data_IF_550288376383
#
_entry.id   IF_550288376383
#
_cell.length_a   1.000
_cell.length_b   1.000
_cell.length_c   1.000
_cell.angle_alpha   90.00
_cell.angle_beta   90.00
_cell.angle_gamma   90.00
#
_symmetry.space_group_name_H-M   'P 1'
#
loop_
_entity.id
_entity.type
_entity.pdbx_description
1 polymer ?
#
# COMPACT_ATOMS: atom_id res chain seq x y z
N UNK A 1 -25.83 -13.22 18.88
CA UNK A 1 -25.03 -12.23 19.48
C UNK A 1 -25.51 -10.77 19.01
N UNK A 2 -25.92 -9.62 19.92
CA UNK A 2 -26.32 -8.70 19.26
C UNK A 2 -25.51 -7.60 18.51
N UNK A 3 -25.96 -7.58 17.60
CA UNK A 3 -25.76 -6.31 16.30
C UNK A 3 -25.16 -5.20 17.00
N UNK A 4 -24.00 -5.00 17.84
CA UNK A 4 -23.85 -3.82 18.72
C UNK A 4 -23.48 -2.48 17.97
N UNK A 5 -24.21 -1.50 18.02
CA UNK A 5 -24.01 -0.29 16.94
C UNK A 5 -22.27 0.10 17.91
N UNK A 6 -21.66 0.60 16.50
CA UNK A 6 -20.29 1.60 16.67
C UNK A 6 -20.52 2.33 18.08
N UNK A 7 -21.52 2.80 18.34
CA UNK A 7 -21.53 3.47 19.51
C UNK A 7 -21.84 3.21 20.76
N UNK A 8 -23.23 1.87 20.09
CA UNK A 8 -23.20 1.33 21.64
C UNK A 8 -21.65 0.50 22.06
N UNK A 9 -20.97 -0.15 21.60
CA UNK A 9 -19.31 -0.55 21.52
C UNK A 9 -18.81 0.26 22.21
N UNK A 10 -18.60 1.80 22.00
CA UNK A 10 -17.83 2.78 22.25
C UNK A 10 -17.98 2.92 23.39
N UNK A 11 -19.45 3.08 23.89
CA UNK A 11 -19.89 3.54 25.25
C UNK A 11 -19.44 2.64 26.28
N UNK A 12 -19.65 1.29 25.78
CA UNK A 12 -19.13 0.23 26.38
C UNK A 12 -17.60 0.28 27.81
N UNK A 13 -16.77 0.86 26.77
CA UNK A 13 -15.75 1.18 26.70
C UNK A 13 -16.08 2.17 28.17
N UNK A 14 -14.65 2.20 29.60
CA UNK A 14 -14.14 3.08 30.10
C UNK A 14 -14.33 4.33 29.99
N UNK A 15 -14.55 4.91 30.19
CA UNK A 15 -15.60 6.81 30.34
C UNK A 15 -14.10 7.71 30.11
N UNK A 16 -12.54 7.02 30.64
CA UNK A 16 -11.63 7.61 30.34
C UNK A 16 -10.97 7.27 28.79
N UNK A 17 -11.51 6.61 27.92
CA UNK A 17 -11.76 6.04 26.92
C UNK A 17 -12.27 6.22 25.63
N UNK A 18 -13.70 6.22 26.12
CA UNK A 18 -14.94 6.48 25.16
C UNK A 18 -14.75 7.63 24.73
N UNK A 19 -15.01 8.59 26.06
CA UNK A 19 -14.99 9.75 25.68
C UNK A 19 -13.82 10.67 24.63
N UNK A 20 -12.69 10.41 25.00
CA UNK A 20 -11.72 10.84 23.83
C UNK A 20 -11.87 10.47 22.62
N UNK A 21 -11.44 9.15 22.43
CA UNK A 21 -12.41 8.73 20.89
C UNK A 21 -13.49 9.24 20.69
N UNK A 22 -14.52 9.36 21.24
CA UNK A 22 -15.59 10.34 20.62
C UNK A 22 -15.14 11.44 20.07
N UNK A 23 -14.70 12.59 21.15
CA UNK A 23 -14.03 13.89 21.04
C UNK A 23 -13.57 14.03 20.02
N UNK A 24 -12.42 13.22 19.33
CA UNK A 24 -11.77 12.75 18.27
C UNK A 24 -12.51 12.55 16.78
N UNK A 25 -13.74 11.42 16.95
CA UNK A 25 -14.89 11.15 15.93
C UNK A 25 -15.29 12.45 15.47
N UNK A 26 -16.18 13.36 16.44
CA UNK A 26 -17.07 14.38 16.36
C UNK A 26 -16.44 15.70 15.54
N UNK A 27 -15.23 15.90 16.03
CA UNK A 27 -13.83 16.64 15.47
C UNK A 27 -13.41 16.21 14.04
N UNK A 28 -13.74 14.86 13.73
CA UNK A 28 -12.92 14.57 12.06
C UNK A 28 -11.90 14.16 12.06
N UNK A 29 -11.20 13.89 13.09
CA UNK A 29 -9.56 13.49 13.22
C UNK A 29 -9.60 11.74 12.91
N UNK A 30 -10.50 11.46 13.73
CA UNK A 30 -10.55 9.89 13.28
C UNK A 30 -12.41 9.58 12.47
N UNK A 31 -12.22 8.88 11.04
CA UNK A 31 -13.21 8.66 10.80
C UNK A 31 -14.00 7.21 11.00
N UNK A 32 -15.43 6.96 11.02
CA UNK A 32 -16.00 5.35 11.83
C UNK A 32 -15.67 4.22 11.38
N UNK A 33 -14.85 4.80 10.02
CA UNK A 33 -14.05 3.32 10.07
C UNK A 33 -12.78 2.98 10.92
N UNK A 34 -12.03 3.78 10.84
CA UNK A 34 -11.07 3.40 11.57
C UNK A 34 -11.26 3.59 13.55
N UNK A 35 -12.32 4.33 13.65
CA UNK A 35 -13.43 4.10 15.24
C UNK A 35 -13.31 2.33 15.08
N UNK A 36 -13.76 1.89 14.29
CA UNK A 36 -14.40 0.56 14.64
C UNK A 36 -13.38 -0.05 14.23
N UNK A 37 -11.83 0.06 13.63
CA UNK A 37 -10.53 -0.86 13.51
C UNK A 37 -10.11 -0.85 14.88
N UNK A 38 -10.59 0.49 15.56
CA UNK A 38 -10.05 0.39 17.35
C UNK A 38 -10.99 -0.41 18.32
N UNK A 39 -12.14 -0.02 17.90
CA UNK A 39 -13.36 -0.83 18.83
C UNK A 39 -12.99 -2.82 18.59
N UNK A 40 -12.13 -3.12 17.54
CA UNK A 40 -11.95 -4.56 16.88
C UNK A 40 -10.50 -4.78 17.58
N UNK A 41 -9.92 -3.89 17.97
CA UNK A 41 -8.54 -4.23 18.34
C UNK A 41 -8.74 -3.92 20.33
N UNK A 42 -9.63 -3.68 20.54
CA UNK A 42 -9.84 -3.53 21.95
C UNK A 42 -10.82 -5.07 22.28
N UNK A 43 -11.52 -5.14 21.91
CA UNK A 43 -12.40 -6.37 21.86
C UNK A 43 -11.30 -7.50 21.65
N UNK A 44 -10.35 -7.50 20.98
CA UNK A 44 -9.45 -8.82 20.56
C UNK A 44 -8.38 -8.69 21.69
N UNK A 45 -7.55 -7.67 21.93
CA UNK A 45 -6.90 -7.25 23.30
C UNK A 45 -7.28 -7.77 24.47
N UNK A 46 -8.54 -7.15 24.81
CA UNK A 46 -9.14 -7.25 25.95
C UNK A 46 -8.79 -5.86 26.77
N UNK A 47 -7.42 -5.55 26.34
CA UNK A 47 -6.86 -4.32 26.96
C UNK A 47 -7.73 -2.88 27.02
N UNK A 48 -8.53 -2.70 27.08
CA UNK A 48 -8.81 -0.96 26.56
C UNK A 48 -8.27 0.13 26.97
N UNK A 49 -7.18 0.13 27.99
CA UNK A 49 -5.79 0.96 29.00
C UNK A 49 -5.28 1.21 28.11
N UNK A 50 -4.93 0.37 26.86
CA UNK A 50 -3.71 0.59 26.32
C UNK A 50 -4.21 1.30 24.76
N UNK A 51 -5.74 1.32 24.33
CA UNK A 51 -6.60 1.27 23.11
C UNK A 51 -6.06 2.88 22.94
N UNK A 52 -6.05 3.95 23.85
CA UNK A 52 -5.49 5.15 23.32
C UNK A 52 -4.17 5.33 22.69
N UNK A 53 -3.55 4.81 23.76
CA UNK A 53 -2.01 4.98 23.17
C UNK A 53 -1.35 3.72 21.93
N UNK A 54 -2.29 2.96 21.65
CA UNK A 54 -2.38 2.51 20.65
C UNK A 54 -3.02 3.19 19.30
N UNK A 55 -3.84 3.85 19.49
CA UNK A 55 -4.56 4.62 18.44
C UNK A 55 -3.57 5.52 18.09
N UNK A 56 -2.84 5.84 18.99
CA UNK A 56 -1.71 7.55 18.74
C UNK A 56 -0.80 6.64 17.75
N UNK A 57 -0.10 5.28 18.41
CA UNK A 57 1.03 4.59 17.80
C UNK A 57 0.44 4.06 16.32
N UNK A 58 -0.51 3.31 16.15
CA UNK A 58 -1.16 3.07 14.98
C UNK A 58 -1.26 3.51 13.63
N UNK A 59 -1.74 4.70 13.64
CA UNK A 59 -1.57 5.92 12.48
C UNK A 59 0.23 6.06 12.10
N UNK A 60 0.99 5.98 13.04
CA UNK A 60 2.75 6.08 12.92
C UNK A 60 2.94 4.56 12.79
N UNK A 61 2.18 3.15 12.86
CA UNK A 61 2.66 2.50 12.31
C UNK A 61 2.31 1.96 11.12
N UNK A 62 1.22 2.31 10.41
CA UNK A 62 0.29 2.36 9.09
C UNK A 62 1.62 3.26 8.09
N UNK A 63 1.43 4.33 8.69
CA UNK A 63 2.62 5.25 7.65
C UNK A 63 3.94 4.53 7.42
N UNK A 64 4.20 3.58 8.74
CA UNK A 64 5.43 2.67 8.42
C UNK A 64 5.08 1.61 7.36
N UNK A 65 3.94 1.26 7.03
CA UNK A 65 3.79 0.13 5.80
C UNK A 65 3.54 -1.21 6.94
N UNK A 66 3.32 -1.19 8.67
CA UNK A 66 2.73 -2.37 8.89
C UNK A 66 1.10 -2.17 8.74
N UNK A 67 1.21 -3.95 8.60
CA UNK A 67 -0.28 -4.50 8.30
C UNK A 67 -1.51 -4.56 9.51
N UNK A 68 -1.46 -3.16 10.05
CA UNK A 68 -2.01 -3.25 11.38
C UNK A 68 -3.90 -3.49 11.40
N UNK A 69 -3.99 -3.01 10.53
CA UNK A 69 -5.83 -3.30 10.46
C UNK A 69 -5.82 -4.49 9.72
N UNK A 70 -4.79 -5.12 8.84
CA UNK A 70 -4.99 -6.87 8.39
C UNK A 70 -4.86 -7.57 9.06
N UNK A 71 -4.29 -7.49 10.26
CA UNK A 71 -3.77 -8.38 11.76
C UNK A 71 -5.16 -8.70 12.54
N UNK A 72 -5.79 -6.88 12.49
CA UNK A 72 -6.91 -6.76 13.63
C UNK A 72 -8.40 -7.88 12.77
N UNK A 73 -8.28 -7.72 11.43
CA UNK A 73 -8.84 -8.31 10.71
C UNK A 73 -9.37 -9.47 10.71
N UNK A 74 -7.71 -10.20 10.45
CA UNK A 74 -7.14 -11.94 10.21
C UNK A 74 -7.88 -12.38 11.58
N UNK A 75 -7.46 -11.67 13.07
CA UNK A 75 -7.23 -11.85 14.03
C UNK A 75 -8.57 -12.28 14.99
N UNK A 76 -9.60 -11.37 13.96
CA UNK A 76 -11.07 -11.26 14.54
C UNK A 76 -11.99 -12.36 14.16
N UNK A 77 -11.67 -12.80 12.54
CA UNK A 77 -12.30 -13.79 11.96
C UNK A 77 -11.49 -15.03 12.61
N UNK A 78 -10.81 -15.54 12.77
CA UNK A 78 -9.24 -16.57 13.61
C UNK A 78 -9.83 -16.56 14.74
N UNK A 79 -10.52 -15.87 15.70
CA UNK A 79 -10.63 -15.32 16.79
C UNK A 79 -9.61 -15.44 17.79
N UNK A 80 -8.82 -15.33 17.18
CA UNK A 80 -7.27 -14.74 17.99
C UNK A 80 -6.74 -13.85 18.69
N UNK A 81 -6.70 -13.64 20.04
CA UNK A 81 -6.10 -12.28 20.82
C UNK A 81 -4.82 -12.12 20.00
N UNK A 82 -4.79 -10.26 20.27
CA UNK A 82 -4.07 -9.73 19.42
C UNK A 82 -3.30 -8.84 20.97
N UNK A 83 -2.29 -7.75 20.83
CA UNK A 83 -1.63 -7.37 21.80
C UNK A 83 -1.26 -6.22 21.46
N UNK A 84 -1.74 -5.10 21.95
CA UNK A 84 -1.92 -3.51 21.20
C UNK A 84 -0.35 -2.69 21.75
N UNK A 85 0.30 -3.38 22.46
CA UNK A 85 1.58 -3.17 22.91
C UNK A 85 3.14 -3.91 21.44
N UNK A 86 2.74 -4.94 20.53
CA UNK A 86 3.28 -5.45 19.50
C UNK A 86 4.39 -4.43 18.73
N UNK A 87 5.56 -4.62 18.66
CA UNK A 87 6.35 -3.70 17.99
C UNK A 87 5.95 -3.81 16.43
N UNK A 88 6.86 -2.97 15.40
CA UNK A 88 6.14 -3.09 13.78
C UNK A 88 6.77 -4.27 13.73
N UNK A 89 7.69 -4.93 13.61
CA UNK A 89 8.45 -6.35 13.11
C UNK A 89 7.29 -7.43 13.78
N UNK A 90 6.65 -7.04 14.76
CA UNK A 90 6.11 -8.47 15.49
C UNK A 90 4.46 -8.10 14.99
N UNK A 91 4.04 -6.93 14.77
CA UNK A 91 3.16 -6.90 13.94
C UNK A 91 2.98 -7.45 12.48
N UNK A 92 4.11 -7.11 11.44
CA UNK A 92 4.42 -8.02 10.55
C UNK A 92 4.54 -9.81 10.49
N UNK A 93 5.37 -10.07 11.67
CA UNK A 93 5.72 -11.23 11.74
C UNK A 93 4.07 -11.93 12.14
N UNK A 94 3.19 -11.31 12.76
CA UNK A 94 1.44 -12.11 13.26
C UNK A 94 0.78 -11.84 11.74
N UNK A 95 1.01 -11.01 10.81
CA UNK A 95 0.21 -10.77 9.60
C UNK A 95 0.83 -12.29 8.88
N UNK A 96 2.10 -12.34 8.31
CA UNK A 96 2.49 -13.31 7.61
C UNK A 96 2.08 -14.60 8.72
N UNK A 97 1.89 -15.18 9.76
CA UNK A 97 1.12 -16.20 10.55
C UNK A 97 0.17 -16.23 10.56
N UNK A 98 -0.72 -15.33 10.23
CA UNK A 98 -2.08 -15.30 10.49
C UNK A 98 -2.62 -15.64 8.53
N UNK A 99 -1.96 -15.24 7.41
CA UNK A 99 -2.12 -14.97 6.61
C UNK A 99 -1.91 -16.38 5.76
N UNK A 100 -0.33 -17.08 6.45
CA UNK A 100 -0.45 -18.55 6.48
C UNK A 100 -1.75 -19.31 7.02
N UNK A 101 -1.97 -19.20 7.82
CA UNK A 101 -3.14 -20.05 8.62
C UNK A 101 -4.47 -19.95 7.65
N UNK A 102 -4.51 -18.61 7.53
CA UNK A 102 -5.71 -18.37 6.37
C UNK A 102 -5.99 -19.26 4.63
N UNK A 103 -4.69 -19.19 4.64
CA UNK A 103 -4.27 -20.27 3.36
C UNK A 103 -4.29 -21.48 3.47
N UNK A 104 -3.80 -22.10 4.49
CA UNK A 104 -4.07 -23.09 4.78
C UNK A 104 -5.52 -24.05 5.43
N UNK A 105 -5.81 -22.68 5.90
CA UNK A 105 -7.83 -23.23 6.06
C UNK A 105 -8.47 -23.04 4.88
N UNK A 106 -8.29 -22.39 4.12
CA UNK A 106 -8.70 -22.62 2.65
C UNK A 106 -8.34 -23.81 1.80
N UNK A 107 -7.45 -24.11 1.71
CA UNK A 107 -6.72 -25.77 1.64
C UNK A 107 -7.38 -26.52 2.09
N UNK A 108 -7.33 -26.68 3.32
CA UNK A 108 -8.31 -27.79 3.72
C UNK A 108 -10.12 -28.14 3.63
N UNK A 109 -10.61 -26.89 3.61
CA UNK A 109 -11.91 -26.32 3.64
C UNK A 109 -12.73 -27.12 2.21
N UNK A 110 -14.03 -27.03 1.69
CA UNK A 110 -14.76 -27.17 0.94
C UNK A 110 -14.07 -26.21 0.02
N UNK A 111 -14.03 -26.82 -1.65
CA UNK A 111 -13.31 -25.68 -2.38
C UNK A 111 -15.01 -24.72 -2.84
N UNK A 112 -14.64 -23.71 -2.73
CA UNK A 112 -15.73 -22.86 -2.85
C UNK A 112 -15.53 -22.43 -4.33
N UNK A 113 -16.82 -22.30 -5.03
CA UNK A 113 -16.31 -21.39 -6.57
C UNK A 113 -17.24 -19.71 -6.23
N UNK A 114 -15.64 -18.78 -6.86
CA UNK A 114 -16.70 -17.40 -6.68
C UNK A 114 -17.31 -17.21 -8.40
N UNK A 115 -18.59 -16.46 -7.81
CA UNK A 115 -19.25 -15.57 -9.10
C UNK A 115 -18.04 -14.59 -9.82
N UNK A 116 -17.76 -14.42 -11.15
CA UNK A 116 -17.27 -13.68 -11.77
C UNK A 116 -17.62 -13.25 -12.83
N UNK A 117 -18.86 -13.37 -13.34
CA UNK A 117 -20.00 -12.73 -14.35
C UNK A 117 -19.45 -11.12 -14.57
N UNK A 118 -20.03 -10.71 -13.70
CA UNK A 118 -19.58 -9.62 -13.67
C UNK A 118 -18.24 -8.81 -14.31
N UNK A 119 -17.03 -9.66 -14.26
CA UNK A 119 -15.91 -9.14 -14.91
C UNK A 119 -15.42 -9.83 -15.93
N UNK A 120 -15.92 -11.69 -16.19
CA UNK A 120 -16.20 -12.17 -17.18
C UNK A 120 -16.81 -11.32 -18.59
N UNK A 121 -17.32 -10.13 -18.46
CA UNK A 121 -18.61 -9.29 -19.44
C UNK A 121 -17.42 -8.82 -19.75
N UNK A 122 -16.22 -8.01 -19.68
CA UNK A 122 -15.44 -6.90 -19.92
C UNK A 122 -13.79 -7.78 -19.89
N UNK A 123 -13.54 -8.61 -19.97
CA UNK A 123 -12.76 -9.49 -20.04
C UNK A 123 -12.63 -10.60 -21.49
N UNK A 124 -11.17 -10.43 -22.08
CA UNK A 124 -11.18 -10.89 -22.83
C UNK A 124 -10.66 -12.79 -22.61
N UNK A 125 -10.71 -13.94 -23.47
CA UNK A 125 -11.08 -14.90 -23.20
C UNK A 125 -9.98 -15.55 -22.33
N UNK A 126 -8.60 -15.08 -23.17
CA UNK A 126 -7.31 -15.70 -22.39
C UNK A 126 -7.19 -14.93 -20.65
N UNK A 127 -7.39 -13.71 -20.38
CA UNK A 127 -7.99 -13.33 -19.38
C UNK A 127 -8.56 -13.52 -18.60
N UNK A 128 -9.58 -13.98 -19.01
CA UNK A 128 -11.24 -14.75 -18.45
C UNK A 128 -10.49 -16.31 -17.32
N UNK A 129 -9.65 -16.74 -18.49
CA UNK A 129 -9.25 -17.72 -17.64
C UNK A 129 -7.73 -18.19 -16.80
N UNK A 130 -7.53 -16.67 -16.65
CA UNK A 130 -6.64 -16.11 -16.12
C UNK A 130 -6.80 -16.06 -14.16
N UNK A 131 -8.30 -15.43 -14.54
CA UNK A 131 -9.11 -15.41 -13.09
C UNK A 131 -9.03 -16.62 -11.84
N UNK A 132 -8.80 -16.16 -10.82
CA UNK A 132 -9.27 -17.27 -9.53
C UNK A 132 -10.17 -17.93 -9.21
N UNK A 133 -10.92 -18.76 -9.82
CA UNK A 133 -12.08 -18.91 -9.45
C UNK A 133 -13.01 -19.76 -8.23
N UNK A 134 -11.73 -20.06 -7.33
CA UNK A 134 -11.90 -21.10 -6.57
C UNK A 134 -11.53 -20.74 -5.23
N UNK A 135 -11.58 -20.87 -3.97
CA UNK A 135 -11.05 -20.79 -2.83
C UNK A 135 -9.74 -22.07 -2.69
N UNK A 136 -9.56 -22.55 -2.74
CA UNK A 136 -8.48 -23.47 -3.16
C UNK A 136 -7.48 -23.08 -3.90
N UNK A 137 -7.81 -22.40 -4.90
CA UNK A 137 -6.80 -21.89 -5.85
C UNK A 137 -6.44 -20.66 -5.66
N UNK A 138 -6.95 -19.93 -4.66
CA UNK A 138 -6.58 -18.67 -4.35
C UNK A 138 -5.55 -18.72 -3.25
N UNK A 139 -5.69 -20.05 -2.53
CA UNK A 139 -5.13 -20.26 -1.30
C UNK A 139 -3.57 -20.75 -1.96
N UNK A 140 -3.13 -21.65 -2.78
CA UNK A 140 -2.73 -21.97 -3.81
C UNK A 140 -1.87 -20.69 -4.38
N UNK A 141 -2.40 -19.86 -4.84
CA UNK A 141 -1.67 -18.82 -4.98
C UNK A 141 -1.28 -18.06 -4.04
N UNK A 142 -1.72 -17.76 -2.23
CA UNK A 142 -0.76 -17.06 -1.84
C UNK A 142 0.46 -18.05 -1.46
N UNK A 143 0.08 -19.40 -1.21
CA UNK A 143 1.73 -20.24 -0.20
C UNK A 143 2.49 -20.15 -1.73
N UNK A 144 2.20 -19.88 -3.03
CA UNK A 144 3.32 -19.93 -3.93
C UNK A 144 4.13 -18.56 -4.01
N UNK A 145 3.40 -17.55 -4.04
CA UNK A 145 3.84 -16.10 -4.37
C UNK A 145 4.43 -15.33 -2.62
N UNK A 146 3.80 -15.70 -1.63
CA UNK A 146 4.19 -15.85 -0.31
C UNK A 146 4.07 -14.67 0.24
N UNK A 147 2.25 -13.85 -0.03
CA UNK A 147 1.82 -12.98 0.04
C UNK A 147 0.24 -13.48 0.26
N UNK A 148 -0.52 -12.17 0.33
CA UNK A 148 -1.47 -12.31 1.38
C UNK A 148 -2.75 -12.26 0.59
N UNK A 149 -2.84 -12.48 -0.58
CA UNK A 149 -4.15 -13.01 -1.81
C UNK A 149 -5.06 -13.97 -0.77
N UNK A 150 -4.91 -14.83 -0.03
CA UNK A 150 -5.71 -15.74 0.76
C UNK A 150 -7.08 -14.97 1.17
N UNK A 151 -6.38 -13.78 2.18
CA UNK A 151 -7.41 -12.95 2.88
C UNK A 151 -8.25 -12.34 1.98
N UNK A 152 -8.08 -12.21 1.02
CA UNK A 152 -9.19 -11.41 -0.24
C UNK A 152 -10.70 -12.08 -0.64
N UNK A 153 -10.73 -13.67 0.10
CA UNK A 153 -11.86 -14.97 0.03
C UNK A 153 -13.10 -13.93 -0.08
N UNK A 154 -13.24 -13.14 1.20
CA UNK A 154 -14.67 -12.57 1.85
C UNK A 154 -14.67 -11.67 0.74
N UNK A 155 -14.00 -10.62 0.43
CA UNK A 155 -13.89 -9.56 -0.21
C UNK A 155 -14.60 -9.78 -2.41
N UNK A 156 -13.88 -11.07 -2.23
CA UNK A 156 -14.48 -11.79 -3.90
C UNK A 156 -15.75 -12.40 -3.79
N UNK A 157 -16.57 -12.94 -2.57
CA UNK A 157 -17.50 -13.49 -2.48
C UNK A 157 -18.45 -12.17 -2.71
N UNK A 158 -18.30 -11.29 -2.06
CA UNK A 158 -19.11 -9.63 -1.95
C UNK A 158 -18.88 -8.56 -2.97
N UNK A 159 -18.01 -9.68 -4.25
CA UNK A 159 -18.35 -8.86 -5.36
C UNK A 159 -17.50 -7.64 -5.67
N UNK A 160 -16.79 -7.39 -4.30
CA UNK A 160 -15.59 -6.02 -4.34
C UNK A 160 -14.36 -6.28 -4.74
N UNK A 161 -13.42 -7.54 -5.15
CA UNK A 161 -12.56 -7.28 -6.13
C UNK A 161 -12.94 -9.02 -7.22
N UNK A 162 -12.25 -9.23 -7.77
CA UNK A 162 -11.52 -10.21 -8.79
C UNK A 162 -10.13 -10.44 -9.24
N UNK A 163 -9.41 -11.70 -8.62
CA UNK A 163 -7.86 -11.66 -8.52
C UNK A 163 -7.68 -12.63 -9.86
N UNK A 164 -6.74 -12.71 -10.47
CA UNK A 164 -6.20 -12.78 -11.26
C UNK A 164 -4.56 -13.41 -11.46
N UNK A 165 -4.33 -14.39 -11.62
CA UNK A 165 -2.78 -15.09 -12.01
C UNK A 165 -2.29 -15.40 -13.27
N UNK A 166 -1.77 -14.58 -13.68
CA UNK A 166 -1.22 -14.17 -15.53
C UNK A 166 0.24 -14.06 -15.07
N UNK A 167 0.67 -15.11 -16.46
CA UNK A 167 2.10 -15.43 -16.26
C UNK A 167 3.07 -14.29 -17.75
N UNK A 168 3.97 -13.35 -17.42
CA UNK A 168 4.45 -12.66 -18.53
C UNK A 168 5.83 -12.64 -18.70
N UNK A 169 6.64 -12.74 -19.35
CA UNK A 169 7.84 -13.21 -19.10
C UNK A 169 8.69 -13.88 -18.63
N UNK A 170 7.70 -15.34 -18.36
CA UNK A 170 7.91 -16.77 -17.08
C UNK A 170 8.09 -16.08 -15.66
N UNK A 171 7.39 -14.69 -15.25
CA UNK A 171 7.20 -14.89 -14.25
C UNK A 171 5.57 -14.60 -13.97
N UNK A 172 5.29 -15.06 -12.49
CA UNK A 172 4.15 -14.94 -12.11
C UNK A 172 3.84 -13.84 -11.59
N UNK A 173 2.38 -12.90 -11.91
CA UNK A 173 1.78 -12.36 -11.38
C UNK A 173 0.47 -12.41 -10.74
N UNK A 174 -0.06 -11.66 -9.87
CA UNK A 174 -1.12 -11.73 -9.29
C UNK A 174 -1.84 -10.35 -9.05
N UNK A 175 -2.59 -10.11 -9.67
CA UNK A 175 -3.69 -8.96 -10.56
C UNK A 175 -4.69 -8.76 -9.79
N UNK A 176 -5.21 -7.71 -9.46
CA UNK A 176 -6.37 -7.13 -8.15
C UNK A 176 -7.24 -6.55 -9.44
N UNK A 177 -8.29 -6.22 -9.61
CA UNK A 177 -9.29 -6.30 -10.49
C UNK A 177 -10.13 -5.60 -9.55
N UNK A 178 -10.88 -4.30 -9.81
CA UNK A 178 -11.85 -3.62 -9.01
C UNK A 178 -12.93 -3.05 -10.19
N UNK A 179 -14.25 -2.98 -9.60
CA UNK A 179 -14.80 -2.33 -10.70
C UNK A 179 -14.73 -1.42 -10.73
N UNK A 180 -15.09 -0.55 -11.64
CA UNK A 180 -15.16 1.69 -11.39
C UNK A 180 -16.90 1.86 -11.98
N UNK A 181 -16.88 2.92 -11.66
CA UNK A 181 -18.40 3.77 -11.66
C UNK A 181 -18.37 4.74 -13.17
N UNK A 182 -16.88 4.20 -13.98
CA UNK A 182 -17.00 4.50 -15.16
C UNK A 182 -17.26 4.16 -16.21
N UNK A 183 -18.66 4.18 -16.78
CA UNK A 183 -19.46 3.40 -17.85
C UNK A 183 -18.39 3.07 -18.56
N UNK A 184 -17.13 3.57 -19.08
CA UNK A 184 -16.46 3.37 -20.65
C UNK A 184 -15.37 2.58 -19.97
N UNK A 185 -15.03 2.59 -18.54
CA UNK A 185 -13.67 2.25 -18.13
C UNK A 185 -14.52 0.98 -16.59
N UNK A 186 -15.57 -0.01 -17.15
CA UNK A 186 -16.20 -0.98 -15.89
C UNK A 186 -15.31 -1.39 -15.16
N UNK A 187 -14.16 -1.90 -15.27
CA UNK A 187 -12.79 -2.57 -14.97
C UNK A 187 -11.71 -1.53 -14.43
N UNK A 188 -10.96 -1.85 -13.69
CA UNK A 188 -9.82 -1.08 -13.24
C UNK A 188 -8.53 -2.56 -12.96
N UNK A 189 -7.78 -2.10 -12.96
CA UNK A 189 -6.12 -3.10 -12.06
C UNK A 189 -6.39 -1.96 -11.55
N UNK A 190 -5.96 -2.46 -9.56
CA UNK A 190 -6.13 -1.68 -8.83
C UNK A 190 -4.40 -2.19 -7.99
N UNK A 191 -3.84 -3.60 -8.00
CA UNK A 191 -2.78 -3.75 -8.02
C UNK A 191 -1.96 -4.94 -8.81
N UNK A 192 -0.87 -4.74 -8.83
CA UNK A 192 -0.15 -6.04 -9.70
C UNK A 192 0.93 -6.03 -8.50
N UNK A 193 1.02 -7.32 -8.20
CA UNK A 193 2.17 -7.71 -7.55
C UNK A 193 2.86 -9.59 -7.57
N UNK A 194 4.08 -9.32 -7.53
CA UNK A 194 4.99 -10.96 -7.63
C UNK A 194 5.03 -11.60 -6.07
N UNK A 195 6.16 -12.29 -6.20
CA UNK A 195 6.40 -12.96 -5.07
C UNK A 195 7.00 -12.31 -4.07
N UNK A 196 6.37 -12.14 -2.68
CA UNK A 196 7.19 -11.43 -1.69
C UNK A 196 6.46 -9.77 -1.84
N UNK A 197 5.19 -9.64 -2.56
CA UNK A 197 4.73 -8.28 -2.88
C UNK A 197 5.63 -7.01 -3.39
N UNK A 198 6.65 -8.40 -4.32
CA UNK A 198 7.53 -7.52 -5.62
C UNK A 198 6.54 -6.67 -6.42
N UNK A 199 6.62 -5.31 -6.77
CA UNK A 199 5.91 -4.09 -7.64
C UNK A 199 6.12 -4.72 -8.95
N UNK A 200 5.01 -4.73 -9.97
CA UNK A 200 5.55 -4.52 -11.70
C UNK A 200 6.14 -4.06 -12.01
N UNK A 201 7.23 -3.67 -12.55
CA UNK A 201 7.66 -2.67 -13.56
C UNK A 201 6.71 -2.51 -15.14
N UNK A 202 7.03 -0.74 -14.94
CA UNK A 202 6.35 -0.37 -16.28
C UNK A 202 6.27 -1.30 -17.81
N UNK A 203 7.11 -2.17 -18.07
CA UNK A 203 6.98 -2.99 -18.79
C UNK A 203 6.01 -4.34 -18.84
N UNK A 204 6.25 -4.72 -17.69
CA UNK A 204 5.63 -5.74 -17.89
C UNK A 204 4.22 -5.50 -16.90
N UNK A 205 3.56 -4.31 -16.63
CA UNK A 205 2.12 -3.49 -16.14
C UNK A 205 1.81 -3.46 -17.29
N UNK A 206 2.35 -2.75 -18.63
CA UNK A 206 1.69 -2.60 -19.85
C UNK A 206 1.10 -4.18 -20.33
N UNK A 207 1.89 -4.79 -20.52
CA UNK A 207 1.56 -6.09 -21.01
C UNK A 207 0.87 -6.65 -20.16
N UNK A 208 0.63 -6.91 -19.11
CA UNK A 208 -0.72 -7.14 -17.96
C UNK A 208 -1.87 -6.46 -18.45
N UNK A 209 -1.82 -5.12 -18.84
CA UNK A 209 -3.04 -4.69 -18.82
C UNK A 209 -3.77 -4.53 -20.42
N UNK A 210 -2.36 -5.20 -21.08
CA UNK A 210 -2.57 -5.57 -22.66
C UNK A 210 -3.42 -6.90 -22.75
N UNK A 211 -2.82 -7.74 -21.78
CA UNK A 211 -3.23 -9.11 -22.08
C UNK A 211 -4.74 -9.34 -21.00
N UNK A 212 -5.08 -8.54 -20.44
CA UNK A 212 -6.08 -8.01 -19.67
C UNK A 212 -7.66 -7.35 -20.69
N UNK A 213 -7.04 -6.85 -21.63
CA UNK A 213 -7.63 -6.28 -22.50
C UNK A 213 -8.56 -4.95 -22.16
N UNK A 214 -7.56 -4.52 -20.85
CA UNK A 214 -7.94 -2.92 -20.09
C UNK A 214 -6.75 -1.71 -20.46
N UNK A 215 -7.32 -0.50 -20.42
CA UNK A 215 -6.57 0.44 -20.87
C UNK A 215 -5.70 0.99 -19.88
N UNK A 216 -4.74 1.20 -19.84
CA UNK A 216 -3.53 2.14 -19.05
C UNK A 216 -4.65 2.93 -18.59
N UNK A 217 -4.19 3.39 -17.69
CA UNK A 217 -4.74 4.99 -17.09
C UNK A 217 -3.41 5.50 -17.86
N UNK A 218 -4.37 6.41 -18.95
CA UNK A 218 -3.83 7.58 -19.83
C UNK A 218 -4.02 8.73 -20.23
N UNK A 219 -2.81 9.52 -20.55
CA UNK A 219 -3.14 11.02 -21.32
C UNK A 219 -2.47 11.36 -22.73
N UNK A 220 -2.80 12.12 -23.32
CA UNK A 220 -1.58 12.31 -24.72
C UNK A 220 -0.69 12.55 -24.44
N UNK A 221 -0.03 12.46 -25.95
CA UNK A 221 1.66 12.27 -26.19
C UNK A 221 2.02 13.72 -26.68
N UNK A 222 3.45 14.09 -26.40
CA UNK A 222 3.90 15.08 -27.05
C UNK A 222 5.45 15.15 -26.96
N UNK A 223 6.44 15.02 -28.41
CA UNK A 223 7.71 15.00 -28.78
C UNK A 223 8.57 14.58 -27.75
N UNK A 224 9.52 14.40 -29.44
CA UNK A 224 11.18 13.27 -28.93
C UNK A 224 12.38 14.50 -28.51
N UNK A 225 11.79 15.32 -27.83
CA UNK A 225 12.77 16.03 -26.42
C UNK A 225 12.64 16.06 -24.93
N UNK A 226 12.25 15.18 -24.90
CA UNK A 226 11.73 15.08 -23.58
C UNK A 226 12.94 15.35 -22.56
N UNK A 227 12.71 16.06 -21.52
CA UNK A 227 13.70 16.22 -20.36
C UNK A 227 13.91 14.91 -19.99
N UNK A 228 14.69 14.09 -18.62
CA UNK A 228 14.84 12.90 -18.27
C UNK A 228 14.08 12.92 -17.00
N UNK A 229 14.04 14.49 -16.35
CA UNK A 229 13.02 14.60 -14.97
C UNK A 229 12.34 15.83 -15.46
N UNK A 230 10.60 15.47 -15.19
CA UNK A 230 10.13 17.12 -15.31
C UNK A 230 9.31 17.48 -14.24
N UNK A 231 10.48 16.76 -12.85
CA UNK A 231 9.29 18.02 -11.74
C UNK A 231 9.73 19.03 -11.86
N UNK A 232 10.52 19.47 -12.35
CA UNK A 232 10.72 21.47 -12.53
C UNK A 232 9.18 21.51 -13.44
N UNK A 233 9.34 21.30 -14.31
CA UNK A 233 7.71 21.33 -15.04
C UNK A 233 6.64 21.17 -14.39
N UNK A 234 6.22 20.02 -13.93
CA UNK A 234 5.36 19.72 -12.87
C UNK A 234 5.22 20.72 -11.67
N UNK A 235 6.38 21.26 -10.95
CA UNK A 235 6.15 22.22 -10.13
C UNK A 235 5.62 23.76 -10.57
N UNK A 236 5.99 23.84 -11.81
CA UNK A 236 5.16 25.11 -12.32
C UNK A 236 4.09 25.00 -12.82
N UNK A 237 3.04 23.80 -12.62
CA UNK A 237 1.63 23.51 -12.71
C UNK A 237 1.52 23.33 -11.18
N UNK A 238 2.06 23.10 -10.11
CA UNK A 238 1.36 23.22 -8.85
C UNK A 238 1.66 24.16 -7.87
N UNK A 239 2.63 24.80 -8.10
CA UNK A 239 2.99 26.36 -7.07
C UNK A 239 2.06 27.45 -7.55
N UNK A 240 1.11 27.37 -8.49
CA UNK A 240 0.23 28.48 -8.55
C UNK A 240 -1.21 27.64 -8.17
N UNK A 241 -1.61 26.22 -7.46
CA UNK A 241 -2.20 26.06 -6.84
C UNK A 241 -2.33 26.45 -5.49
N UNK A 242 -0.70 25.96 -4.97
CA UNK A 242 -0.68 26.59 -3.51
C UNK A 242 -0.68 27.76 -3.33
N UNK A 243 -0.02 28.60 -3.96
CA UNK A 243 -0.16 30.32 -3.96
C UNK A 243 -1.35 30.74 -4.00
N UNK A 244 -2.68 30.20 -4.60
CA UNK A 244 -3.74 30.66 -4.59
C UNK A 244 -4.71 30.19 -3.23
N UNK A 245 -3.73 29.56 -2.63
CA UNK A 245 -4.90 28.86 -1.22
C UNK A 245 -3.79 29.39 -0.02
N UNK A 246 -2.72 30.45 -0.32
CA UNK A 246 -2.17 31.23 0.72
C UNK A 246 -1.40 30.00 1.33
N UNK A 247 -0.90 28.92 0.74
CA UNK A 247 0.73 27.81 1.28
C UNK A 247 1.87 28.82 0.94
N UNK A 248 2.13 28.90 2.05
CA UNK A 248 3.66 29.41 2.39
C UNK A 248 4.84 28.09 1.95
N UNK A 249 5.19 27.05 2.39
CA UNK A 249 5.30 26.35 2.44
C UNK A 249 5.18 24.26 2.15
N UNK A 250 5.45 23.93 1.21
CA UNK A 250 5.23 22.46 1.47
C UNK A 250 6.37 21.39 1.93
N UNK A 251 6.15 20.20 2.62
CA UNK A 251 7.20 19.59 3.34
C UNK A 251 6.87 18.32 2.86
N UNK A 252 7.80 17.46 1.45
CA UNK A 252 7.24 15.81 1.63
C UNK A 252 8.40 14.65 2.41
N UNK A 253 8.15 13.85 3.51
CA UNK A 253 8.47 13.43 3.94
C UNK A 253 8.59 11.95 2.95
N UNK A 254 10.16 11.50 2.95
CA UNK A 254 10.14 9.93 2.54
C UNK A 254 10.95 8.90 3.62
N UNK A 255 10.98 7.46 3.50
CA UNK A 255 11.68 6.49 3.96
C UNK A 255 11.54 5.57 3.74
N UNK A 256 12.70 4.40 3.86
CA UNK A 256 12.97 3.46 2.44
C UNK A 256 14.50 2.00 3.96
N UNK A 257 13.80 1.51 3.84
CA UNK A 257 14.81 0.17 4.31
C UNK A 257 14.84 -1.22 3.37
N UNK A 258 15.43 -1.86 3.23
CA UNK A 258 15.47 -3.17 3.15
C UNK A 258 14.44 -3.57 1.90
N UNK A 259 14.69 -3.08 0.77
CA UNK A 259 14.84 -3.32 -0.85
C UNK A 259 12.88 -2.29 -0.98
N UNK A 260 12.85 -1.58 0.31
CA UNK A 260 11.52 -0.87 0.26
C UNK A 260 11.55 0.62 0.28
N UNK A 261 10.92 1.18 -0.47
CA UNK A 261 10.99 3.18 -0.12
C UNK A 261 9.91 3.68 -0.69
N UNK A 262 9.50 4.73 0.32
CA UNK A 262 8.00 5.24 -0.07
C UNK A 262 8.11 6.45 0.31
N UNK A 263 7.65 7.27 -0.79
CA UNK A 263 7.34 8.74 -0.28
C UNK A 263 5.70 8.54 0.69
N UNK A 264 6.33 9.22 2.35
CA UNK A 264 5.39 9.24 3.41
C UNK A 264 4.16 10.14 3.32
N UNK A 265 4.63 11.51 3.50
CA UNK A 265 3.53 12.35 3.82
C UNK A 265 3.85 13.73 2.79
N UNK A 266 2.73 14.19 2.13
CA UNK A 266 3.11 15.87 2.05
C UNK A 266 2.56 17.01 3.04
N UNK A 267 3.22 17.77 3.71
CA UNK A 267 2.54 18.70 5.10
C UNK A 267 2.90 20.04 4.11
N UNK A 268 1.66 21.16 4.11
CA UNK A 268 0.86 22.01 4.24
C UNK A 268 1.21 22.99 5.26
N UNK A 269 2.15 24.39 5.03
CA UNK A 269 1.85 25.05 5.62
C UNK A 269 1.42 26.96 5.57
N UNK A 270 0.28 26.89 6.28
CA UNK A 270 -0.53 26.53 6.96
C UNK A 270 -1.72 25.42 6.31
N UNK A 271 -1.45 24.08 7.78
CA UNK A 271 -2.45 23.31 7.39
C UNK A 271 -3.82 23.13 6.55
N UNK A 272 -4.28 21.93 5.95
CA UNK A 272 -5.08 21.98 5.05
C UNK A 272 -5.94 21.53 5.03
N UNK A 273 -7.51 20.95 4.47
CA UNK A 273 -8.24 19.80 5.00
C UNK A 273 -8.01 18.89 3.96
N UNK A 274 -8.44 17.82 3.86
CA UNK A 274 -7.73 16.41 2.93
C UNK A 274 -8.65 16.77 2.09
N UNK A 275 -9.70 17.38 1.94
CA UNK A 275 -10.39 17.98 -0.06
C UNK A 275 -9.09 18.56 -0.09
N UNK A 276 -8.40 19.49 0.28
CA UNK A 276 -7.22 20.52 -0.81
C UNK A 276 -6.52 19.30 -1.00
N UNK A 277 -5.96 18.13 -0.42
CA UNK A 277 -4.93 17.17 -0.92
C UNK A 277 -5.60 16.83 -2.38
N UNK A 278 -7.18 16.43 -2.52
CA UNK A 278 -7.78 15.85 -3.74
C UNK A 278 -8.09 17.02 -4.63
N UNK A 279 -7.27 18.13 -4.73
CA UNK A 279 -7.52 19.17 -5.77
C UNK A 279 -6.78 18.52 -6.76
N UNK A 280 -7.65 18.52 -8.20
CA UNK A 280 -6.76 18.11 -9.40
C UNK A 280 -6.13 19.08 -9.92
N UNK A 281 -4.79 18.59 -10.07
CA UNK A 281 -3.69 19.21 -11.20
C UNK A 281 -3.13 18.38 -12.46
N UNK A 282 -3.02 19.11 -13.18
CA UNK A 282 -2.13 18.90 -14.65
C UNK A 282 -0.78 18.60 -14.06
N UNK A 283 -0.37 17.11 -14.63
CA UNK A 283 1.12 16.65 -14.42
C UNK A 283 1.56 16.04 -15.53
N UNK A 284 2.77 16.12 -16.17
CA UNK A 284 3.49 15.95 -16.92
C UNK A 284 4.19 14.48 -16.75
N UNK A 285 3.98 13.26 -16.99
CA UNK A 285 4.56 12.24 -16.54
C UNK A 285 5.42 11.40 -17.73
N UNK A 286 6.77 11.18 -17.82
CA UNK A 286 7.68 10.24 -18.21
C UNK A 286 6.61 8.99 -18.76
N UNK A 287 6.87 9.08 -20.07
CA UNK A 287 5.85 8.03 -20.45
C UNK A 287 7.16 6.94 -21.44
N UNK A 288 7.50 6.06 -21.33
CA UNK A 288 8.71 5.38 -22.66
C UNK A 288 7.54 3.85 -23.42
N UNK A 289 7.55 4.47 -24.43
CA UNK A 289 7.33 3.36 -25.54
C UNK A 289 7.91 2.96 -26.40
N UNK A 290 7.87 1.63 -26.87
CA UNK A 290 9.10 0.78 -27.89
C UNK A 290 8.19 0.38 -29.08
N UNK A 291 8.47 1.42 -30.17
CA UNK A 291 8.00 1.72 -31.34
C UNK A 291 9.18 1.61 -32.67
N UNK A 292 9.11 0.77 -33.32
CA UNK A 292 9.68 0.89 -34.56
C UNK A 292 11.34 0.08 -34.34
N UNK A 293 10.90 -0.99 -33.07
CA UNK A 293 12.68 -0.88 -32.55
C UNK A 293 13.39 -0.16 -31.67
N UNK A 294 12.78 0.88 -31.41
CA UNK A 294 13.26 2.11 -30.51
C UNK A 294 12.80 2.47 -29.48
N UNK A 295 13.32 2.46 -28.75
CA UNK A 295 12.62 3.07 -27.32
C UNK A 295 12.63 4.94 -27.63
N UNK A 296 11.08 5.46 -27.71
CA UNK A 296 10.56 6.65 -27.38
C UNK A 296 10.34 6.90 -26.22
N UNK A 297 10.63 8.01 -25.23
CA UNK A 297 10.15 8.75 -24.28
C UNK A 297 9.26 9.63 -25.28
N UNK A 298 8.13 9.66 -24.22
CA UNK A 298 7.58 11.02 -24.49
C UNK A 298 6.97 11.20 -23.15
N UNK A 299 6.10 12.60 -23.41
CA UNK A 299 5.68 13.12 -22.24
C UNK A 299 4.14 13.07 -21.83
N UNK A 300 3.13 12.58 -21.09
CA UNK A 300 1.81 12.63 -20.96
C UNK A 300 1.01 13.68 -19.82
N UNK A 301 0.19 14.52 -20.73
CA UNK A 301 -0.33 15.29 -19.41
C UNK A 301 -1.75 14.48 -18.72
N UNK A 302 -1.49 14.42 -17.69
CA UNK A 302 -2.80 13.41 -16.54
C UNK A 302 -3.49 14.13 -15.77
N UNK A 303 -4.48 14.60 -15.37
CA UNK A 303 -5.21 15.14 -14.03
C UNK A 303 -5.28 14.05 -12.81
N UNK A 304 -4.68 14.65 -12.04
CA UNK A 304 -4.09 14.07 -10.68
C UNK A 304 -4.47 14.87 -9.76
N UNK A 305 -4.76 13.97 -8.40
CA UNK A 305 -4.51 14.86 -7.37
C UNK A 305 -3.48 15.67 -6.74
N UNK A 306 -3.54 16.60 -6.17
CA UNK A 306 -2.13 17.59 -5.57
C UNK A 306 -1.24 16.79 -4.46
N UNK A 307 -1.98 15.64 -4.20
CA UNK A 307 -0.86 14.87 -3.37
C UNK A 307 0.01 13.76 -4.28
N UNK A 308 -0.78 13.21 -5.13
CA UNK A 308 0.04 12.14 -6.53
C UNK A 308 0.69 13.19 -6.66
N UNK A 309 0.55 14.33 -7.19
CA UNK A 309 1.19 15.39 -7.85
C UNK A 309 2.81 15.66 -7.28
N UNK A 310 2.52 15.67 -6.11
CA UNK A 310 4.13 15.93 -5.24
C UNK A 310 4.51 15.20 -5.01
N UNK A 311 4.07 13.73 -4.83
CA UNK A 311 4.72 12.35 -4.91
C UNK A 311 5.27 12.18 -6.09
N UNK A 312 4.76 12.21 -7.17
CA UNK A 312 5.49 12.89 -8.53
C UNK A 312 7.03 13.35 -8.62
N UNK A 313 6.51 14.76 -8.19
CA UNK A 313 7.78 15.54 -8.23
C UNK A 313 8.91 14.74 -7.31
N UNK A 314 8.72 14.44 -6.17
CA UNK A 314 9.42 14.03 -5.14
C UNK A 314 10.29 12.64 -5.79
N UNK A 315 9.52 12.03 -6.10
CA UNK A 315 9.81 10.80 -6.66
C UNK A 315 11.10 10.90 -8.03
N UNK A 316 10.45 11.58 -8.90
CA UNK A 316 11.52 12.50 -10.03
C UNK A 316 12.58 12.98 -9.43
N UNK A 317 12.95 13.61 -8.70
CA UNK A 317 13.60 14.77 -8.42
C UNK A 317 14.37 13.48 -7.45
N UNK A 318 14.22 12.69 -6.53
CA UNK A 318 15.01 12.04 -6.30
C UNK A 318 15.61 10.83 -7.12
N UNK A 319 15.28 10.15 -8.20
CA UNK A 319 15.82 9.95 -9.08
C UNK A 319 16.79 10.38 -10.01
N UNK A 320 16.78 11.53 -10.56
CA UNK A 320 17.62 12.32 -10.17
C UNK A 320 18.72 12.90 -9.44
N UNK A 321 19.01 13.15 -8.31
CA UNK A 321 20.07 12.44 -7.58
C UNK A 321 20.88 11.60 -7.26
N UNK A 322 20.60 10.20 -8.20
CA UNK A 322 20.90 8.97 -8.29
C UNK A 322 21.60 8.53 -6.90
N UNK A 323 20.49 9.02 -5.56
CA UNK A 323 21.22 8.38 -4.59
C UNK A 323 20.21 7.23 -3.68
N UNK A 324 21.03 6.05 -3.81
CA UNK A 324 19.78 4.82 -3.12
C UNK A 324 19.66 4.95 -2.04
N UNK A 325 18.70 5.70 -1.52
CA UNK A 325 18.20 5.83 -0.28
C UNK A 325 17.21 5.16 0.25
N UNK A 326 17.38 3.71 -0.86
CA UNK A 326 15.71 3.02 0.22
C UNK A 326 16.35 1.33 -0.05
N UNK A 327 17.51 0.86 -0.50
CA UNK A 327 18.06 -0.27 -0.33
C UNK A 327 19.23 -0.73 1.11
N UNK A 328 19.29 -1.98 1.31
CA UNK A 328 20.16 -2.24 2.45
C UNK A 328 19.66 -1.89 3.84
N UNK A 329 20.19 -0.91 4.51
CA UNK A 329 20.05 -0.56 5.28
C UNK A 329 18.94 0.75 5.45
N UNK A 330 18.61 1.62 4.29
CA UNK A 330 17.58 2.76 3.79
C UNK A 330 17.94 3.58 3.90
N UNK A 331 17.05 4.90 4.49
CA UNK A 331 17.61 6.29 4.63
C UNK A 331 16.29 6.75 4.15
N UNK A 332 16.08 8.08 3.78
CA UNK A 332 15.44 8.96 4.86
C UNK A 332 15.45 10.26 4.50
N UNK A 333 14.34 11.53 3.97
CA UNK A 333 14.52 12.55 3.85
C UNK A 333 13.98 13.19 3.94
N UNK A 334 13.82 14.55 3.09
CA UNK A 334 12.58 15.28 2.77
C UNK A 334 12.59 16.38 1.64
N UNK A 335 11.81 16.76 1.03
CA UNK A 335 11.60 17.37 -0.22
C UNK A 335 10.89 18.45 0.63
N UNK A 336 11.27 19.68 0.73
CA UNK A 336 10.96 21.11 0.71
C UNK A 336 10.74 22.47 -0.43
N UNK A 337 8.99 22.49 -0.39
CA UNK A 337 8.83 23.42 -1.38
C UNK A 337 8.75 24.95 -0.65
N UNK A 338 9.62 25.94 -1.10
CA UNK A 338 9.36 27.59 -0.50
C UNK A 338 8.29 28.11 -1.79
N UNK A 339 6.92 28.22 -1.37
CA UNK A 339 6.42 29.15 -2.28
C UNK A 339 6.57 30.10 -2.56
N UNK A 340 6.91 31.20 -1.36
CA UNK A 340 6.93 32.46 -1.56
C UNK A 340 8.19 32.67 -2.23
N UNK A 341 9.17 31.57 -1.94
CA UNK A 341 10.63 31.29 -2.54
C UNK A 341 10.77 31.60 -3.86
N UNK A 342 9.59 30.59 -4.08
CA UNK A 342 9.31 29.38 -5.54
C UNK A 342 10.76 28.61 -4.90
N UNK A 343 11.14 27.86 -4.75
CA UNK A 343 12.42 27.66 -4.26
C UNK A 343 11.80 26.15 -3.89
N UNK A 344 12.74 24.92 -4.48
CA UNK A 344 12.35 23.58 -4.00
C UNK A 344 14.23 22.97 -3.67
N UNK A 345 13.77 22.28 -2.38
CA UNK A 345 15.45 22.03 -1.78
C UNK A 345 14.64 20.29 -1.27
N UNK A 346 15.77 19.39 -1.92
CA UNK A 346 15.56 17.96 -1.73
C UNK A 346 17.11 17.58 -0.26
N UNK A 347 16.18 17.19 0.78
CA UNK A 347 17.62 16.39 1.71
C UNK A 347 17.59 15.06 1.46
N UNK A 348 18.51 14.17 1.02
CA UNK A 348 18.78 12.50 1.45
C UNK A 348 19.40 12.28 2.04
N UNK A 349 19.06 11.43 3.19
CA UNK A 349 20.22 10.73 4.24
C UNK A 349 19.75 9.26 4.01
N UNK A 350 20.97 8.44 3.81
CA UNK A 350 21.68 7.30 3.50
C UNK A 350 21.58 6.85 4.94
N UNK A 351 21.50 5.18 5.86
CA UNK A 351 21.60 4.78 6.88
C UNK A 351 23.15 3.57 6.07
N UNK A 352 23.76 3.38 7.21
CA UNK A 352 25.13 2.24 7.39
C UNK A 352 25.14 1.77 8.58
N UNK A 353 24.97 0.37 8.26
CA UNK A 353 25.20 -0.77 10.00
C UNK A 353 26.42 -1.17 9.45
N UNK A 354 27.29 -1.09 10.54
CA UNK A 354 28.22 -2.14 10.67
C UNK A 354 28.36 -2.84 12.07
N UNK A 355 29.05 -4.25 11.70
CA UNK A 355 28.46 -5.00 12.80
C UNK A 355 30.07 -6.26 12.78
N UNK A 356 30.86 -6.26 14.03
CA UNK A 356 31.67 -6.99 13.68
C UNK A 356 31.34 -8.22 15.12
N UNK A 357 32.16 -9.09 14.59
CA UNK A 357 31.99 -10.62 15.19
C UNK A 357 33.35 -10.30 16.37
N UNK A 358 33.17 -10.30 17.51
CA UNK A 358 34.49 -10.28 18.70
C UNK A 358 34.37 -11.86 19.13
N UNK A 359 33.64 -12.80 19.40
CA UNK A 359 33.44 -14.00 19.51
C UNK A 359 33.01 -15.04 19.29
N UNK A 360 33.41 -16.34 19.14
CA UNK A 360 32.51 -16.96 19.00
C UNK A 360 33.36 -18.64 19.31
N UNK A 361 32.22 -19.35 19.90
CA UNK A 361 32.37 -20.54 20.96
C UNK A 361 31.67 -21.71 20.45
N UNK A 362 32.03 -22.90 19.95
CA UNK A 362 31.06 -23.71 20.21
C UNK A 362 31.28 -24.98 20.81
N UNK A 363 30.22 -25.38 21.57
CA UNK A 363 30.15 -26.43 23.09
C UNK A 363 29.64 -27.49 22.42
N UNK A 364 29.99 -28.75 22.88
CA UNK A 364 29.50 -29.99 22.68
C UNK A 364 28.65 -30.33 23.73
N UNK A 365 28.10 -30.82 23.67
CA UNK A 365 27.12 -31.34 25.02
C UNK A 365 27.09 -32.75 25.02
N UNK A 366 28.04 -33.62 25.94
CA UNK A 366 27.82 -35.01 26.24
C UNK A 366 26.54 -35.21 26.62
N UNK A 367 25.42 -36.02 25.53
CA UNK A 367 24.27 -36.74 25.87
C UNK A 367 24.47 -38.04 26.82
N UNK A 368 25.11 -38.29 27.49
CA UNK A 368 25.12 -39.59 28.53
C UNK A 368 24.66 -40.93 28.08
N UNK A 369 24.88 -41.36 27.10
CA UNK A 369 24.60 -42.56 26.30
C UNK A 369 25.67 -43.14 26.66
N UNK A 370 25.46 -44.29 27.61
CA UNK A 370 26.84 -44.84 28.14
C UNK A 370 26.34 -46.36 27.15
N UNK A 371 27.50 -46.90 26.01
CA UNK A 371 27.04 -47.74 25.51
C UNK A 371 27.09 -49.23 26.43
N UNK A 372 26.33 -49.89 25.97
CA UNK A 372 26.04 -51.52 26.95
C UNK A 372 26.23 -52.47 25.65
#
# INVERSE_FOLDING_TARGET
>A
MTFTTTDARLAALPHKISQPLASLTSAGQIDEGFLEILLDAAELSGDDKRLLGFAAGYLHMAKDGVPVEDVIRMAKRQKRRINLGWSPARWKNEHNKLSRAETLARLSASNQFYDLSAYDEHLPDAARKALIRCSKRLGLEGLRQRHCVASYHDRIINGGCAIASVIVERQRWTVQLERTWIEDKPLAITQIKTRLNGIAPPGIRRKIHEFMGLALPGGEFVSDSVPNYVYLENLRHVLPVLDRQGIERVTITFSGSGDSGAIDWAYFTPEQPEEFHQTRVEQLRSNSVYENDRWRKGLVSESMTLKEALYNITDDYLEETGVNWYDNDGGYGELEIDVAARSVSLDVNVNFTESTNEYCETKCIDTGEVDL
#
